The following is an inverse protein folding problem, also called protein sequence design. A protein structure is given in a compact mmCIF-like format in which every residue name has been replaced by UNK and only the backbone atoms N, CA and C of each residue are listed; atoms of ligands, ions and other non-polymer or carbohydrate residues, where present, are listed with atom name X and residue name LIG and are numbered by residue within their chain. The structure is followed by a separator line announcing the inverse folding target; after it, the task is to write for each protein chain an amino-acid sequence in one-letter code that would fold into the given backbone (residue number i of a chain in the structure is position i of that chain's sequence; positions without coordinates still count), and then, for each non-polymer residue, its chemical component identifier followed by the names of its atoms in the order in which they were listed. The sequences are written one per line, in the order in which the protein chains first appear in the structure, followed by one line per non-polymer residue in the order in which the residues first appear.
data_IF_522270070385
#
_entry.id   IF_522270070385
#
_cell.length_a   1.000
_cell.length_b   1.000
_cell.length_c   1.000
_cell.angle_alpha   90.00
_cell.angle_beta   90.00
_cell.angle_gamma   90.00
#
_symmetry.space_group_name_H-M   'P 1'
#
loop_
_entity.id
_entity.type
_entity.pdbx_description
1 polymer ?
#
# COMPACT_ATOMS: atom_id res chain seq x y z
N UNK A 1 13.18 15.99 -8.35
CA UNK A 1 13.12 15.92 -10.00
C UNK A 1 13.30 14.38 -9.83
N UNK A 2 14.73 13.92 -10.25
CA UNK A 2 15.51 12.50 -9.88
C UNK A 2 15.11 11.41 -9.05
N UNK A 3 15.38 12.01 -7.92
CA UNK A 3 14.87 11.02 -6.60
C UNK A 3 13.07 10.77 -6.44
N UNK A 4 11.92 11.58 -7.08
CA UNK A 4 10.38 10.88 -7.00
C UNK A 4 10.14 10.70 -8.09
N UNK A 5 11.11 10.28 -9.40
CA UNK A 5 11.21 9.74 -10.64
C UNK A 5 11.89 7.85 -10.10
N UNK A 6 12.34 8.13 -9.14
CA UNK A 6 12.92 6.83 -8.66
C UNK A 6 12.24 6.53 -7.44
N UNK A 7 11.00 6.76 -6.88
CA UNK A 7 10.86 6.16 -5.73
C UNK A 7 9.10 5.56 -6.80
N UNK A 8 8.88 6.72 -7.62
CA UNK A 8 7.44 6.04 -8.61
C UNK A 8 7.72 4.57 -8.82
N UNK A 9 8.95 4.50 -9.46
CA UNK A 9 9.63 3.32 -9.56
C UNK A 9 9.77 2.47 -9.27
N UNK A 10 9.68 2.08 -8.03
CA UNK A 10 10.15 1.59 -7.25
C UNK A 10 8.35 0.96 -6.29
N UNK A 11 7.81 1.61 -6.16
CA UNK A 11 6.41 1.84 -5.59
C UNK A 11 5.55 0.86 -6.98
N UNK A 12 5.83 1.09 -7.72
CA UNK A 12 5.43 -0.20 -9.30
C UNK A 12 5.83 -1.81 -8.97
N UNK A 13 6.93 -1.90 -9.06
CA UNK A 13 8.00 -2.53 -8.77
C UNK A 13 7.88 -3.38 -7.34
N UNK A 14 7.61 -2.88 -6.22
CA UNK A 14 7.98 -3.37 -4.94
C UNK A 14 6.25 -3.94 -4.56
N UNK A 15 5.90 -5.36 -4.17
CA UNK A 15 4.85 -5.93 -4.18
C UNK A 15 4.53 -5.52 -2.49
N UNK A 16 3.33 -5.28 -2.23
CA UNK A 16 3.51 -4.62 -0.48
C UNK A 16 2.45 -5.93 -0.11
N UNK A 17 1.47 -6.68 -1.33
CA UNK A 17 0.55 -8.04 -0.91
C UNK A 17 1.48 -9.25 -1.92
N UNK A 18 2.53 -9.91 -1.06
CA UNK A 18 3.10 -10.60 -2.11
C UNK A 18 1.69 -11.98 -2.59
N UNK A 19 1.05 -12.91 -2.10
CA UNK A 19 -0.30 -13.50 -2.23
C UNK A 19 -1.11 -12.71 -3.51
N UNK A 20 -1.34 -11.86 -3.44
CA UNK A 20 -2.05 -11.28 -4.52
C UNK A 20 -1.65 -10.14 -5.39
N UNK A 21 0.02 -10.08 -5.37
CA UNK A 21 0.61 -9.35 -5.80
C UNK A 21 0.58 -8.10 -6.36
N UNK A 22 -0.20 -7.30 -5.40
CA UNK A 22 -0.57 -6.08 -4.87
C UNK A 22 0.80 -5.04 -5.35
N UNK A 23 1.10 -4.47 -5.98
CA UNK A 23 2.45 -3.54 -5.32
C UNK A 23 2.07 -1.63 -4.47
N UNK A 24 3.02 -1.56 -4.02
CA UNK A 24 3.21 -0.66 -3.36
C UNK A 24 2.13 1.02 -3.46
N UNK A 25 2.72 1.09 -5.09
CA UNK A 25 1.45 1.89 -5.92
C UNK A 25 0.15 2.36 -5.56
N UNK A 26 -0.19 1.06 -5.57
CA UNK A 26 -1.74 0.79 -5.77
C UNK A 26 -2.17 0.85 -4.53
N UNK A 27 -1.46 0.67 -3.24
CA UNK A 27 -1.67 0.75 -1.97
C UNK A 27 -1.42 2.38 -1.55
N UNK A 28 -0.37 3.30 -1.93
CA UNK A 28 -0.51 4.41 -1.80
C UNK A 28 -1.82 5.78 -2.49
N UNK A 29 -2.01 4.65 -4.09
CA UNK A 29 -2.75 5.68 -4.38
C UNK A 29 -4.52 5.38 -3.93
N UNK A 30 -4.40 4.21 -3.00
CA UNK A 30 -5.78 4.19 -2.40
C UNK A 30 -5.40 4.68 -1.01
N UNK A 31 -4.90 5.28 -0.45
CA UNK A 31 -4.38 6.11 0.96
C UNK A 31 -4.64 7.78 0.31
N UNK A 32 -3.89 7.94 -0.86
CA UNK A 32 -4.49 9.27 -1.51
C UNK A 32 -5.78 9.79 -1.93
N UNK A 33 -6.22 8.40 -2.10
CA UNK A 33 -7.77 8.36 -2.16
C UNK A 33 -8.64 8.76 -1.23
N UNK A 34 -8.29 8.76 0.20
CA UNK A 34 -8.96 9.07 1.30
C UNK A 34 -8.88 7.82 2.36
N UNK A 35 -8.06 6.68 1.91
CA UNK A 35 -8.02 5.17 2.70
C UNK A 35 -7.04 5.39 3.59
N UNK A 36 -7.76 5.69 5.45
CA UNK A 36 -7.32 5.82 6.37
C UNK A 36 -7.17 5.05 7.33
N UNK A 37 -7.58 3.38 6.73
CA UNK A 37 -7.81 2.09 7.73
C UNK A 37 -7.13 1.06 6.80
N UNK A 38 -6.91 -0.02 7.08
CA UNK A 38 -6.01 -1.27 6.67
C UNK A 38 -7.50 -1.94 6.00
N UNK A 39 -8.82 -1.62 6.62
CA UNK A 39 -10.08 -1.81 5.71
C UNK A 39 -10.61 -1.36 4.62
N UNK A 40 -10.09 -0.17 4.72
CA UNK A 40 -10.52 0.87 3.41
C UNK A 40 -9.54 0.56 2.60
N UNK A 41 -8.05 0.36 2.69
CA UNK A 41 -7.01 0.13 1.68
C UNK A 41 -7.52 -1.80 1.43
N UNK A 42 -7.80 -2.35 1.82
CA UNK A 42 -8.45 -3.88 1.67
C UNK A 42 -9.82 -3.75 0.37
N UNK A 43 -10.56 -2.72 1.09
CA UNK A 43 -11.75 -2.58 -0.01
C UNK A 43 -11.52 -2.21 -1.09
N UNK A 44 -10.36 -1.12 -0.81
CA UNK A 44 -10.16 -0.39 -2.22
C UNK A 44 -9.37 -1.22 -3.39
N UNK A 45 -8.08 -1.92 -2.69
CA UNK A 45 -7.37 -2.43 -3.32
C UNK A 45 -6.84 -4.40 -3.17
N UNK A 46 -7.79 -4.64 -2.55
CA UNK A 46 -8.34 -6.00 -2.73
C UNK A 46 -7.35 -7.10 -1.60
N UNK A 47 -5.86 -5.96 -1.54
CA UNK A 47 -4.97 -6.68 -0.49
C UNK A 47 -5.91 -7.36 0.92
N UNK A 48 -4.70 -8.17 1.86
CA UNK A 48 -5.27 -8.81 3.05
C UNK A 48 -6.12 -10.04 2.56
N UNK A 49 -7.28 -9.81 1.72
CA UNK A 49 -8.18 -10.81 1.40
C UNK A 49 -7.41 -12.07 0.83
N UNK A 50 -6.15 -12.49 0.56
CA UNK A 50 -5.33 -13.60 0.21
C UNK A 50 -5.65 -14.60 1.05
N UNK A 51 -5.06 -15.89 0.49
CA UNK A 51 -4.73 -16.93 1.71
C UNK A 51 -3.73 -16.74 2.66
N UNK A 52 -3.09 -15.46 2.88
CA UNK A 52 -2.18 -15.19 4.30
C UNK A 52 -3.15 -14.32 4.68
N UNK A 53 -4.78 -14.33 4.81
CA UNK A 53 -5.53 -13.17 5.50
C UNK A 53 -4.72 -11.99 5.74
N UNK A 54 -4.04 -11.28 4.69
CA UNK A 54 -3.42 -10.35 5.27
C UNK A 54 -1.80 -9.98 6.43
N UNK A 55 -1.59 -11.47 7.05
CA UNK A 55 -0.22 -11.58 7.72
C UNK A 55 0.79 -10.92 7.16
N UNK A 56 0.86 -10.69 5.49
CA UNK A 56 2.28 -10.48 5.35
C UNK A 56 2.10 -8.85 5.24
N UNK A 57 0.89 -8.78 4.79
CA UNK A 57 0.64 -7.16 4.23
C UNK A 57 0.31 -5.99 5.29
N UNK A 58 -0.39 -6.59 6.19
CA UNK A 58 -1.30 -5.55 7.27
C UNK A 58 -0.47 -4.51 7.81
N UNK A 59 1.30 -5.41 8.40
CA UNK A 59 1.92 -4.13 8.78
C UNK A 59 2.16 -3.18 8.12
N UNK A 60 2.73 -4.00 6.79
CA UNK A 60 3.32 -2.52 5.98
C UNK A 60 2.24 -1.75 5.28
N UNK A 61 0.77 -2.23 5.22
CA UNK A 61 -0.15 -0.92 4.91
C UNK A 61 -0.23 -0.56 5.86
N UNK A 62 0.27 -0.50 7.68
CA UNK A 62 -0.60 0.68 8.50
C UNK A 62 0.54 1.58 8.60
N UNK A 63 2.59 0.63 8.40
CA UNK A 63 3.32 1.86 8.04
C UNK A 63 3.13 3.14 7.00
N UNK A 64 2.60 2.41 5.77
CA UNK A 64 2.04 3.39 4.91
C UNK A 64 0.87 4.56 4.86
N UNK A 65 -0.10 3.88 5.91
CA UNK A 65 -1.36 5.03 6.42
C UNK A 65 -0.19 5.99 7.19
N UNK A 66 0.39 5.38 8.61
CA UNK A 66 0.84 6.67 9.50
C UNK A 66 2.07 7.87 8.58
N UNK A 67 3.02 6.92 7.39
CA UNK A 67 3.87 7.55 6.73
C UNK A 67 2.80 8.68 6.46
N UNK A 68 1.91 8.24 5.34
CA UNK A 68 1.28 9.42 4.83
C UNK A 68 0.52 10.12 6.07
N UNK A 69 -0.16 9.79 6.91
CA UNK A 69 -0.58 10.69 7.78
C UNK A 69 0.72 11.93 8.53
N UNK A 70 1.50 11.03 8.99
CA UNK A 70 2.81 12.17 9.32
C UNK A 70 3.26 13.55 8.70
N UNK A 71 2.66 13.13 6.96
CA UNK A 71 3.15 14.36 5.89
C UNK A 71 2.47 14.84 5.59
N UNK A 72 0.90 14.70 5.65
CA UNK A 72 -0.04 15.23 5.34
C UNK A 72 -0.43 16.48 6.49
#
# INVERSE_FOLDING_TARGET
MENELKEQVLDKITKVCICKAIPRSKIKDAIKAGASTVSEVSKATGACTGGCKGYRCIPKIEALIDEHLKNS
#
